data_IF_378086418128
#
_entry.id   IF_378086418128
#
_cell.length_a   1.000
_cell.length_b   1.000
_cell.length_c   1.000
_cell.angle_alpha   90.00
_cell.angle_beta   90.00
_cell.angle_gamma   90.00
#
_symmetry.space_group_name_H-M   'P 1'
#
loop_
_entity.id
_entity.type
_entity.pdbx_description
1 polymer ?
#
# COMPACT_ATOMS: atom_id res chain seq x y z
N UNK A 1 2.04 -14.89 -10.46
CA UNK A 1 3.34 -13.87 -11.06
C UNK A 1 5.02 -14.13 -10.37
N UNK A 2 5.65 -14.49 -11.11
CA UNK A 2 7.26 -14.59 -10.60
C UNK A 2 8.08 -14.13 -11.47
N UNK A 3 9.00 -13.21 -10.86
CA UNK A 3 10.51 -13.18 -11.33
C UNK A 3 10.03 -12.16 -12.83
N UNK A 4 9.29 -11.46 -13.07
CA UNK A 4 9.05 -10.23 -14.27
C UNK A 4 9.29 -9.11 -13.71
N UNK A 5 9.95 -8.54 -15.05
CA UNK A 5 10.85 -7.30 -15.29
C UNK A 5 9.76 -6.49 -15.97
N UNK A 6 8.81 -5.73 -15.79
CA UNK A 6 7.99 -4.70 -15.99
C UNK A 6 8.58 -3.15 -16.58
N UNK A 7 9.04 -2.86 -18.08
CA UNK A 7 9.06 -1.81 -18.35
C UNK A 7 8.30 -1.12 -19.23
N UNK A 8 8.80 0.47 -18.96
CA UNK A 8 7.66 1.11 -20.20
C UNK A 8 6.17 1.15 -20.50
N UNK A 9 5.84 0.56 -19.86
CA UNK A 9 3.90 -0.20 -19.38
C UNK A 9 3.29 1.18 -19.27
N UNK A 10 2.12 1.39 -19.68
CA UNK A 10 1.21 2.19 -20.00
C UNK A 10 0.32 2.77 -18.53
N UNK A 11 0.33 1.42 -17.92
CA UNK A 11 -0.87 1.37 -16.75
C UNK A 11 -0.14 1.13 -15.98
N UNK A 12 -0.69 0.07 -14.92
CA UNK A 12 -0.10 -0.39 -14.04
C UNK A 12 0.78 -1.78 -14.11
N UNK A 13 1.82 -2.35 -13.32
CA UNK A 13 2.16 -3.79 -13.70
C UNK A 13 1.44 -4.81 -13.70
N UNK A 14 0.87 -5.06 -12.27
CA UNK A 14 0.09 -5.73 -11.74
C UNK A 14 -0.93 -5.48 -11.39
N UNK A 15 -2.51 -5.47 -11.41
CA UNK A 15 -3.53 -5.19 -10.81
C UNK A 15 -4.39 -6.40 -10.52
N UNK A 16 -4.67 -7.42 -9.31
CA UNK A 16 -5.56 -7.99 -9.05
C UNK A 16 -6.86 -7.66 -9.28
N UNK A 17 -7.50 -8.31 -9.99
CA UNK A 17 -9.27 -7.66 -10.22
C UNK A 17 -9.74 -8.31 -8.75
N UNK A 18 -11.00 -7.34 -8.77
CA UNK A 18 -11.94 -8.23 -7.20
C UNK A 18 -12.46 -9.49 -7.69
N UNK A 19 -12.14 -10.64 -8.68
CA UNK A 19 -12.76 -11.77 -8.36
C UNK A 19 -11.57 -12.61 -8.20
N UNK A 20 -9.91 -12.11 -8.39
CA UNK A 20 -9.06 -12.77 -7.71
C UNK A 20 -8.97 -12.90 -6.08
N UNK A 21 -7.87 -14.65 -6.37
CA UNK A 21 -8.01 -14.97 -4.63
C UNK A 21 -6.59 -16.01 -4.57
N UNK A 22 -6.24 -16.02 -4.01
CA UNK A 22 -5.12 -17.05 -4.12
C UNK A 22 -3.76 -16.32 -4.81
N UNK A 23 -3.92 -15.43 -5.21
CA UNK A 23 -3.19 -15.10 -6.04
C UNK A 23 -1.64 -14.52 -5.15
N UNK A 24 -0.35 -15.31 -5.52
CA UNK A 24 1.34 -14.63 -5.23
C UNK A 24 1.81 -13.84 -6.51
N UNK A 25 2.14 -13.01 -6.18
CA UNK A 25 3.35 -11.89 -6.95
C UNK A 25 5.06 -11.63 -6.12
N UNK A 26 5.85 -12.56 -6.70
CA UNK A 26 6.84 -12.50 -6.04
C UNK A 26 8.42 -12.35 -7.24
N UNK A 27 9.40 -11.82 -6.50
CA UNK A 27 10.60 -11.35 -6.93
C UNK A 27 10.36 -10.64 -8.23
N UNK A 28 9.23 -9.67 -8.67
CA UNK A 28 9.33 -8.81 -9.41
C UNK A 28 9.53 -7.03 -9.48
N UNK A 29 9.81 -6.72 -10.80
CA UNK A 29 10.78 -5.65 -10.71
C UNK A 29 9.53 -4.56 -11.68
N UNK A 30 9.35 -3.31 -11.27
CA UNK A 30 8.62 -2.30 -11.83
C UNK A 30 9.61 -0.85 -12.04
N UNK A 31 10.06 -1.26 -13.26
CA UNK A 31 10.93 0.13 -13.32
C UNK A 31 10.57 1.12 -14.84
N UNK A 32 11.03 2.22 -15.05
CA UNK A 32 11.34 2.92 -16.14
C UNK A 32 9.61 3.09 -16.74
N UNK A 33 8.35 3.70 -15.74
CA UNK A 33 7.07 3.94 -16.35
C UNK A 33 6.75 4.66 -17.78
N UNK A 34 6.71 4.41 -18.37
CA UNK A 34 5.96 5.66 -19.24
C UNK A 34 4.45 5.97 -19.42
N UNK A 35 3.73 5.45 -18.66
CA UNK A 35 2.11 6.10 -18.21
C UNK A 35 2.23 7.49 -18.26
N UNK A 36 1.28 8.05 -18.48
CA UNK A 36 0.98 9.73 -17.60
C UNK A 36 0.91 9.66 -16.15
N UNK A 37 0.51 10.45 -15.68
CA UNK A 37 0.53 10.50 -14.25
C UNK A 37 -0.85 11.32 -13.34
N UNK A 38 -1.61 10.22 -13.12
CA UNK A 38 -3.03 10.46 -13.00
C UNK A 38 -3.58 9.31 -13.54
N UNK A 39 -4.73 9.24 -12.80
CA UNK A 39 -6.01 8.62 -13.42
C UNK A 39 -6.05 7.10 -13.42
N UNK A 40 -5.65 6.88 -12.08
CA UNK A 40 -5.61 5.30 -11.46
C UNK A 40 -4.17 4.72 -12.43
N UNK A 41 -3.42 5.34 -13.20
CA UNK A 41 -2.44 4.78 -13.97
C UNK A 41 -1.10 4.89 -12.69
N UNK A 42 -0.53 4.09 -12.61
CA UNK A 42 0.88 3.76 -12.21
C UNK A 42 0.78 3.52 -10.58
N UNK A 43 -0.70 2.79 -9.85
CA UNK A 43 -0.65 1.89 -8.98
C UNK A 43 0.30 0.86 -9.27
N UNK A 44 1.34 0.55 -9.67
CA UNK A 44 1.73 -0.39 -9.64
C UNK A 44 1.63 -1.64 -9.39
N UNK A 45 1.93 -2.06 -8.18
CA UNK A 45 1.35 -3.62 -7.79
C UNK A 45 0.15 -3.35 -6.76
N UNK A 46 -0.95 -3.52 -7.67
CA UNK A 46 -2.11 -3.14 -6.90
C UNK A 46 -3.55 -4.25 -6.50
N UNK A 47 -3.98 -4.52 -5.27
CA UNK A 47 -4.96 -5.35 -5.44
C UNK A 47 -6.64 -4.94 -5.35
N UNK A 48 -7.49 -5.88 -5.91
CA UNK A 48 -8.96 -5.02 -5.50
C UNK A 48 -9.18 -6.30 -4.70
N UNK A 49 -8.47 -7.78 -4.97
CA UNK A 49 -8.67 -8.89 -4.65
C UNK A 49 -8.41 -9.85 -2.84
N UNK A 50 -8.69 -10.55 -3.13
CA UNK A 50 -8.46 -11.21 -1.30
C UNK A 50 -7.47 -12.16 -1.74
N UNK A 51 -7.13 -12.53 -0.46
CA UNK A 51 -5.62 -13.62 -0.08
C UNK A 51 -4.38 -13.41 -1.10
N UNK A 52 -4.49 -11.97 -1.25
CA UNK A 52 -2.93 -11.79 -2.25
C UNK A 52 -1.79 -11.74 -1.72
N UNK A 53 -1.15 -11.94 -1.88
CA UNK A 53 0.41 -11.65 -1.41
C UNK A 53 1.41 -11.22 -2.56
N UNK A 54 1.99 -9.67 -2.20
CA UNK A 54 2.84 -9.37 -2.65
C UNK A 54 4.39 -9.48 -2.53
N UNK A 55 5.46 -10.05 -2.89
CA UNK A 55 6.34 -10.37 -1.84
C UNK A 55 7.79 -10.14 -2.40
N UNK A 56 8.55 -9.29 -1.86
CA UNK A 56 10.15 -8.97 -2.72
C UNK A 56 9.86 -8.35 -3.90
N UNK A 57 8.82 -7.42 -4.06
CA UNK A 57 9.00 -6.51 -5.30
C UNK A 57 9.58 -5.37 -5.34
N UNK A 58 9.96 -4.99 -6.12
CA UNK A 58 10.82 -3.57 -6.29
C UNK A 58 10.25 -2.59 -7.26
N UNK A 59 9.67 -1.01 -6.97
CA UNK A 59 8.78 -0.34 -7.81
C UNK A 59 9.77 0.96 -7.54
N UNK A 60 10.16 1.66 -8.98
CA UNK A 60 9.73 3.08 -9.60
C UNK A 60 9.04 3.84 -9.76
N UNK A 61 8.91 5.45 -9.15
CA UNK A 61 8.46 6.21 -9.88
C UNK A 61 6.40 5.58 -9.88
N UNK A 62 6.25 5.45 -8.92
CA UNK A 62 4.96 4.92 -8.93
C UNK A 62 4.05 6.13 -8.39
N UNK A 63 3.05 6.56 -8.59
CA UNK A 63 2.27 6.92 -7.93
C UNK A 63 1.56 6.16 -6.46
N UNK A 64 1.16 5.27 -6.85
CA UNK A 64 0.76 4.15 -5.51
C UNK A 64 1.66 3.05 -5.75
N UNK A 65 3.07 2.91 -5.32
CA UNK A 65 3.68 1.54 -5.72
C UNK A 65 2.78 0.19 -4.86
N UNK A 66 2.51 -0.12 -4.30
CA UNK A 66 2.26 -1.05 -3.45
C UNK A 66 0.37 -0.60 -2.99
N UNK A 67 -0.60 -0.77 -3.54
CA UNK A 67 -1.68 -1.07 -3.17
C UNK A 67 -2.61 -1.42 -3.45
N UNK A 68 -3.65 -1.47 -2.54
CA UNK A 68 -4.93 -2.16 -2.32
C UNK A 68 -6.33 -1.05 -2.66
N UNK A 69 -7.02 -0.98 -2.72
CA UNK A 69 -8.48 -0.23 -2.56
C UNK A 69 -9.74 -1.02 -3.13
N UNK A 70 -10.95 -0.57 -3.09
CA UNK A 70 -12.34 -0.51 -2.98
C UNK A 70 -12.77 -1.43 -2.61
N UNK A 71 -12.75 -2.08 -1.27
CA UNK A 71 -13.35 -2.54 -0.78
C UNK A 71 -12.91 -4.09 -0.78
N UNK A 72 -11.46 -3.84 -0.77
CA UNK A 72 -10.49 -5.35 -1.10
C UNK A 72 -10.94 -5.72 0.23
N UNK A 73 -11.05 -7.20 0.63
CA UNK A 73 -11.22 -7.89 1.43
C UNK A 73 -10.19 -8.47 1.50
N UNK A 74 -9.28 -8.42 3.30
CA UNK A 74 -8.20 -9.55 3.50
C UNK A 74 -8.46 -10.77 3.37
N UNK A 75 -7.18 -11.54 3.90
CA UNK A 75 -6.07 -10.99 4.20
C UNK A 75 -5.60 -10.54 2.67
N UNK A 76 -4.79 -9.67 2.87
CA UNK A 76 -4.05 -8.81 1.62
C UNK A 76 -2.43 -8.52 2.17
N UNK A 77 -1.26 -9.03 1.92
CA UNK A 77 -0.06 -8.80 2.41
C UNK A 77 1.31 -7.72 1.14
N UNK A 78 1.82 -7.25 1.74
CA UNK A 78 2.99 -6.58 0.84
C UNK A 78 4.09 -6.94 1.81
N UNK A 79 4.89 -7.62 1.39
CA UNK A 79 5.93 -8.42 1.91
C UNK A 79 7.28 -8.17 1.58
N UNK A 80 8.49 -7.25 2.42
CA UNK A 80 9.85 -7.27 1.49
C UNK A 80 9.91 -6.42 0.53
N UNK A 81 8.99 -5.55 0.47
CA UNK A 81 8.62 -4.41 -0.97
C UNK A 81 9.44 -3.04 -0.40
N UNK A 82 9.90 -2.82 -1.72
CA UNK A 82 10.75 -1.87 -1.87
C UNK A 82 10.54 -0.59 -2.81
N UNK A 83 10.44 0.40 -2.63
CA UNK A 83 9.93 1.45 -3.66
C UNK A 83 11.37 2.66 -3.67
N UNK A 84 11.25 2.97 -4.98
CA UNK A 84 11.79 4.18 -4.99
C UNK A 84 11.11 5.41 -5.92
N UNK A 85 11.83 6.69 -5.31
CA UNK A 85 11.21 7.83 -5.73
C UNK A 85 9.70 7.95 -5.69
N UNK A 86 8.60 7.29 -4.94
CA UNK A 86 7.31 7.15 -5.16
C UNK A 86 7.19 8.28 -5.39
N UNK A 87 5.98 8.68 -6.20
CA UNK A 87 5.30 10.28 -6.39
C UNK A 87 4.23 10.42 -5.95
N UNK A 88 3.92 9.36 -5.12
CA UNK A 88 2.40 9.26 -3.90
C UNK A 88 2.46 8.69 -2.78
N UNK A 89 1.39 8.42 -2.15
CA UNK A 89 1.44 7.30 -0.73
C UNK A 89 1.33 6.18 -1.62
N UNK A 90 1.75 5.18 -0.47
CA UNK A 90 1.44 3.48 -0.99
C UNK A 90 0.37 3.32 0.18
N UNK A 91 -0.31 2.35 0.43
CA UNK A 91 -1.78 2.10 1.21
C UNK A 91 -2.69 1.31 0.29
N UNK A 92 -3.58 1.79 1.34
CA UNK A 92 -5.11 1.73 0.48
C UNK A 92 -5.43 2.71 -0.13
N UNK A 93 -6.20 3.04 -1.80
CA UNK A 93 -5.97 3.86 -2.47
C UNK A 93 -7.26 4.75 -2.20
N UNK A 94 -8.68 4.00 -2.04
CA UNK A 94 -9.79 4.31 -2.19
C UNK A 94 -10.63 3.83 -1.10
N UNK A 95 -12.05 3.46 -0.92
CA UNK A 95 -12.73 2.83 0.20
C UNK A 95 -12.77 1.65 0.82
N UNK A 96 -12.40 1.83 2.16
CA UNK A 96 -12.78 0.31 2.83
C UNK A 96 -12.44 -0.85 2.66
N UNK A 97 -10.14 -0.58 2.19
CA UNK A 97 -10.04 -1.95 1.75
C UNK A 97 -10.06 -2.93 3.52
N UNK A 98 -9.58 -3.63 3.87
CA UNK A 98 -9.56 -4.20 5.45
C UNK A 98 -8.72 -5.19 5.28
N UNK A 99 -7.68 -5.61 6.41
CA UNK A 99 -7.10 -6.89 6.56
C UNK A 99 -5.64 -6.42 5.68
N UNK A 100 -5.53 -5.73 5.82
CA UNK A 100 -4.23 -5.30 4.86
C UNK A 100 -2.97 -5.28 5.77
N UNK A 101 -1.68 -6.17 5.69
CA UNK A 101 -0.32 -5.92 5.99
C UNK A 101 0.62 -5.40 4.86
N UNK A 102 1.10 -4.46 5.92
CA UNK A 102 2.75 -4.12 5.06
C UNK A 102 3.61 -4.52 5.80
N UNK A 103 4.44 -5.51 5.35
CA UNK A 103 5.51 -6.55 6.64
C UNK A 103 6.92 -6.07 5.71
N UNK A 104 7.87 -5.38 6.52
CA UNK A 104 9.28 -4.56 5.85
C UNK A 104 9.30 -4.15 4.35
N UNK A 105 8.17 -3.18 4.74
CA UNK A 105 7.94 -2.46 3.17
C UNK A 105 8.50 -1.07 3.15
N UNK A 106 9.86 -0.86 2.46
CA UNK A 106 10.10 0.46 2.22
C UNK A 106 9.80 1.36 1.07
N UNK A 107 9.30 2.62 1.47
CA UNK A 107 9.02 3.77 0.46
C UNK A 107 9.53 4.96 0.54
N UNK A 108 10.91 4.83 -0.23
CA UNK A 108 11.50 6.10 -0.29
C UNK A 108 10.67 7.41 -1.51
N UNK A 109 10.79 8.47 -0.19
CA UNK A 109 9.89 9.77 -1.43
C UNK A 109 8.84 9.93 -0.73
N UNK A 110 7.88 9.10 -0.55
CA UNK A 110 6.51 9.32 0.21
C UNK A 110 6.22 8.18 1.64
N UNK A 111 4.69 8.37 1.26
CA UNK A 111 4.15 7.93 2.94
C UNK A 111 3.83 6.55 2.56
N UNK A 112 3.64 5.78 3.59
CA UNK A 112 2.66 4.87 3.57
C UNK A 112 1.05 5.54 4.83
N UNK A 113 -0.23 5.11 4.25
CA UNK A 113 -1.08 5.82 4.60
C UNK A 113 -2.48 5.08 4.97
N UNK A 114 -3.02 5.04 5.95
CA UNK A 114 -4.37 4.01 6.38
C UNK A 114 -4.97 5.63 7.11
N UNK A 115 -5.69 6.13 6.13
CA UNK A 115 -6.64 7.43 6.80
C UNK A 115 -7.53 7.75 5.82
N UNK A 116 -8.68 8.54 6.53
CA UNK A 116 -9.72 9.21 5.85
C UNK A 116 -9.17 10.11 4.54
N UNK A 117 -9.29 10.09 3.15
CA UNK A 117 -9.62 10.25 2.25
C UNK A 117 -10.31 11.70 2.03
N UNK A 118 -11.16 11.95 2.48
CA UNK A 118 -12.08 12.54 2.91
C UNK A 118 -13.02 12.89 1.36
N UNK A 119 -13.93 13.56 1.03
CA UNK A 119 -14.78 14.04 -0.21
C UNK A 119 -13.90 14.27 -1.73
N UNK A 120 -12.59 14.58 -1.36
CA UNK A 120 -11.93 14.78 -2.59
C UNK A 120 -11.00 13.51 -3.63
N UNK A 121 -11.49 12.25 -2.92
CA UNK A 121 -11.15 10.56 -4.12
C UNK A 121 -12.56 10.37 -4.42
N UNK A 122 -13.48 10.88 -4.88
CA UNK A 122 -14.94 10.52 -5.30
C UNK A 122 -16.20 10.35 -3.84
N UNK A 123 -15.63 10.47 -2.91
CA UNK A 123 -16.08 10.69 -1.55
C UNK A 123 -15.78 9.19 -0.72
N UNK A 124 -14.51 8.85 -0.85
CA UNK A 124 -14.05 7.34 -0.51
C UNK A 124 -14.01 7.36 0.72
N UNK A 125 -14.24 8.53 1.50
CA UNK A 125 -13.47 8.62 3.19
C UNK A 125 -13.04 8.01 3.67
N UNK A 126 -13.21 7.13 4.32
CA UNK A 126 -12.05 5.81 5.40
C UNK A 126 -11.19 5.41 4.29
N UNK A 127 -9.83 5.14 3.90
CA UNK A 127 -9.47 4.17 2.96
C UNK A 127 -9.60 2.81 3.70
N UNK A 128 -9.13 2.56 4.89
CA UNK A 128 -8.73 0.88 5.21
C UNK A 128 -8.90 0.46 6.77
N UNK A 129 -9.51 0.07 7.32
CA UNK A 129 -9.51 -0.70 8.77
C UNK A 129 -8.71 -1.99 8.94
N UNK A 130 -8.66 -2.10 10.33
CA UNK A 130 -8.18 -3.78 10.78
C UNK A 130 -6.86 -3.72 10.02
N UNK A 131 -6.15 -3.15 9.49
CA UNK A 131 -4.40 -3.10 8.95
C UNK A 131 -3.33 -2.72 10.13
N UNK A 132 -2.37 -3.12 9.37
CA UNK A 132 -0.67 -3.28 9.89
C UNK A 132 -0.07 -2.94 9.20
N UNK A 133 1.03 -1.82 9.81
CA UNK A 133 1.99 -1.42 9.01
C UNK A 133 3.33 -2.27 10.49
N UNK A 134 4.09 -3.11 9.75
CA UNK A 134 4.80 -4.00 10.73
C UNK A 134 6.59 -3.77 9.87
N UNK A 135 7.17 -3.07 10.53
CA UNK A 135 8.65 -2.81 10.74
C UNK A 135 8.98 -2.09 9.53
N UNK A 136 7.72 -1.32 9.18
CA UNK A 136 8.24 -0.20 7.56
C UNK A 136 9.31 0.98 7.76
N UNK A 137 9.54 1.40 6.48
CA UNK A 137 10.51 2.77 6.83
C UNK A 137 9.51 3.56 5.07
N UNK A 138 9.48 5.11 5.93
CA UNK A 138 8.64 5.86 5.26
C UNK A 138 9.13 7.10 5.87
N UNK A 139 8.23 8.40 4.59
CA UNK A 139 8.68 9.47 5.15
C UNK A 139 7.77 9.69 6.52
N UNK A 140 6.73 9.26 6.05
CA UNK A 140 5.77 9.30 6.94
C UNK A 140 4.48 8.10 6.94
N UNK A 141 4.45 7.97 8.18
CA UNK A 141 3.32 6.86 8.10
C UNK A 141 1.70 7.49 9.50
N UNK A 142 1.01 7.98 8.10
CA UNK A 142 -0.51 8.38 8.38
C UNK A 142 -1.18 7.01 8.62
N UNK A 143 -1.27 6.35 10.16
CA UNK A 143 -2.07 5.11 10.90
C UNK A 143 -3.44 6.35 11.78
N UNK A 144 -4.27 6.12 11.21
CA UNK A 144 -5.77 6.61 11.65
C UNK A 144 -6.74 5.91 12.29
N UNK A 145 -7.29 5.98 12.93
CA UNK A 145 -8.65 4.96 13.80
C UNK A 145 -10.19 5.38 13.02
N UNK A 146 -10.17 4.70 11.88
CA UNK A 146 -11.48 5.15 11.22
C UNK A 146 -13.06 5.05 12.47
N UNK A 147 -12.89 3.79 13.43
CA UNK A 147 -13.79 3.73 14.18
C UNK A 147 -13.36 2.93 15.57
N UNK A 148 -14.37 2.73 16.47
CA UNK A 148 -13.71 2.62 17.99
C UNK A 148 -13.31 1.14 18.06
N UNK A 149 -14.26 -0.10 17.39
CA UNK A 149 -14.06 -1.41 16.65
C UNK A 149 -13.26 -1.30 15.15
N UNK A 150 -12.24 -0.57 14.61
CA UNK A 150 -12.11 -0.37 13.52
C UNK A 150 -10.69 -0.09 12.82
N UNK A 151 -9.83 -0.95 14.27
CA UNK A 151 -8.43 0.22 14.65
C UNK A 151 -7.45 -0.25 13.20
N UNK A 152 -6.61 0.61 12.82
CA UNK A 152 -5.04 0.70 12.35
C UNK A 152 -4.56 0.67 13.07
N UNK A 153 -2.91 -0.02 12.58
CA UNK A 153 -1.85 -0.50 13.63
C UNK A 153 -0.63 -0.05 12.94
N UNK A 154 0.64 0.11 13.75
CA UNK A 154 1.61 0.23 13.40
C UNK A 154 3.08 0.15 14.18
N UNK A 155 3.92 -0.95 13.82
CA UNK A 155 4.72 -1.32 14.82
C UNK A 155 6.29 -1.49 14.22
N UNK A 156 7.17 -0.81 15.00
CA UNK A 156 8.42 -1.27 14.38
C UNK A 156 9.21 -0.43 13.74
N UNK A 157 7.90 0.26 13.41
CA UNK A 157 8.16 1.31 12.18
C UNK A 157 9.45 2.82 12.32
N UNK A 158 9.90 2.91 10.89
CA UNK A 158 10.69 3.93 10.86
C UNK A 158 10.45 5.31 9.96
N UNK A 159 9.90 6.33 10.65
CA UNK A 159 9.21 7.70 9.91
C UNK A 159 8.84 8.68 10.79
N UNK A 160 8.19 9.96 9.92
CA UNK A 160 7.12 10.43 10.94
C UNK A 160 5.91 9.73 10.94
N UNK A 161 5.37 10.23 12.30
CA UNK A 161 4.41 9.47 12.64
C UNK A 161 3.01 10.69 12.73
N UNK A 162 1.85 10.37 11.93
CA UNK A 162 0.56 11.30 12.43
C UNK A 162 -0.83 10.32 12.12
N UNK A 163 -1.22 10.71 13.06
CA UNK A 163 -3.13 10.11 13.45
C UNK A 163 -2.83 9.84 14.81
N UNK A 164 -4.41 9.12 15.29
CA UNK A 164 -4.79 7.90 16.39
C UNK A 164 -5.03 6.66 16.35
N UNK A 165 -4.20 6.13 15.21
CA UNK A 165 -4.06 4.75 15.15
C UNK A 165 -3.29 4.20 16.26
N UNK A 166 -2.82 2.83 16.61
CA UNK A 166 -1.77 2.34 17.60
C UNK A 166 -0.85 2.11 16.98
N UNK A 167 0.49 3.21 17.13
CA UNK A 167 1.37 3.38 17.03
C UNK A 167 2.09 3.75 18.01
N UNK A 168 1.90 4.25 19.27
CA UNK A 168 2.69 4.31 20.55
C UNK A 168 4.26 4.27 20.10
N UNK A 169 4.76 5.63 20.34
CA UNK A 169 6.27 6.07 20.33
C UNK A 169 7.09 4.32 21.04
N UNK A 170 6.70 3.43 22.28
CA UNK A 170 7.29 2.43 22.76
C UNK A 170 7.43 1.13 22.07
N UNK A 171 6.60 1.24 21.28
CA UNK A 171 6.20 0.08 19.90
C UNK A 171 6.66 0.16 18.91
N UNK A 172 7.44 1.47 18.49
CA UNK A 172 8.32 2.21 17.48
C UNK A 172 10.02 1.94 17.61
N UNK A 173 10.21 1.69 18.92
CA UNK A 173 11.66 1.30 19.34
C UNK A 173 11.92 -0.12 19.64
N UNK A 174 12.33 -0.39 18.68
CA UNK A 174 13.40 -1.82 17.83
C UNK A 174 14.62 -1.98 18.20
#
# INVERSE_FOLDING_TARGET
>A
VRRVNFKHFAGSAVIVQRTGSQITVEDCISREPVSEIGGMRRCTFYTLGQQTLFQRCYSEHGIHDFAAGYCAAGPNAFVQCDSYESLNFSGSIDAWACGLLFDVVNIDGHNLSFKNLGQDKNGAGWNTANSLFWQCTAAEIECYTPAKDAMNRAYGCWAQFSGDGEWAQSNNHV
#
